data_IF_250667235570
#
_entry.id   IF_250667235570
#
_cell.length_a   1.000
_cell.length_b   1.000
_cell.length_c   1.000
_cell.angle_alpha   90.00
_cell.angle_beta   90.00
_cell.angle_gamma   90.00
#
_symmetry.space_group_name_H-M   'P 1'
#
loop_
_entity.id
_entity.type
_entity.pdbx_description
1 polymer ?
2 polymer ?
3 non-polymer ?
4 water ?
#
# COMPACT_ATOMS: atom_id res chain seq x y z
N UNK A 2 24.04 11.84 -21.72
CA UNK A 2 22.69 11.34 -21.92
C UNK A 2 22.06 10.90 -20.60
N UNK A 3 20.87 11.42 -20.30
CA UNK A 3 20.13 11.00 -19.12
C UNK A 3 19.44 9.68 -19.39
N UNK A 4 19.16 8.94 -18.32
CA UNK A 4 18.35 7.74 -18.42
C UNK A 4 16.93 8.17 -18.77
N UNK A 5 16.13 7.23 -19.28
CA UNK A 5 14.78 7.55 -19.74
C UNK A 5 13.93 8.12 -18.61
N UNK A 6 14.05 7.54 -17.43
CA UNK A 6 13.30 8.02 -16.26
C UNK A 6 13.67 9.44 -15.84
N UNK A 7 14.96 9.76 -15.82
CA UNK A 7 15.38 11.09 -15.40
C UNK A 7 15.06 12.13 -16.47
N UNK A 8 15.16 11.76 -17.74
CA UNK A 8 14.82 12.69 -18.82
C UNK A 8 13.32 12.94 -18.82
N UNK A 9 12.53 11.89 -18.58
CA UNK A 9 11.08 12.03 -18.47
C UNK A 9 10.73 12.97 -17.32
N UNK A 10 11.38 12.75 -16.18
CA UNK A 10 11.23 13.64 -15.02
C UNK A 10 11.54 15.08 -15.41
N UNK A 11 12.65 15.27 -16.12
CA UNK A 11 13.06 16.59 -16.60
C UNK A 11 12.03 17.23 -17.52
N UNK A 12 11.35 16.41 -18.31
CA UNK A 12 10.30 16.90 -19.20
C UNK A 12 9.09 17.39 -18.41
N UNK A 13 8.75 16.64 -17.36
CA UNK A 13 7.59 16.97 -16.55
C UNK A 13 7.77 18.31 -15.83
N UNK A 14 8.98 18.57 -15.34
CA UNK A 14 9.25 19.74 -14.52
C UNK A 14 9.74 20.95 -15.33
N UNK A 15 9.79 20.81 -16.65
CA UNK A 15 10.37 21.85 -17.50
C UNK A 15 9.56 23.14 -17.47
N UNK A 16 10.24 24.24 -17.20
CA UNK A 16 9.62 25.56 -17.20
C UNK A 16 8.83 25.87 -15.94
N UNK A 17 9.02 25.06 -14.92
CA UNK A 17 8.23 25.19 -13.69
C UNK A 17 9.11 25.48 -12.48
N UNK A 18 8.47 25.96 -11.42
CA UNK A 18 9.16 26.42 -10.21
C UNK A 18 8.81 25.54 -9.03
N UNK A 19 9.66 25.60 -8.00
CA UNK A 19 9.45 24.91 -6.74
C UNK A 19 8.59 25.79 -5.81
N UNK A 20 7.92 26.76 -6.41
CA UNK A 20 6.92 27.60 -5.75
C UNK A 20 5.54 27.41 -6.40
N UNK A 21 4.46 27.83 -5.71
CA UNK A 21 3.13 27.77 -6.35
C UNK A 21 3.06 28.64 -7.60
N UNK A 22 2.35 28.16 -8.62
CA UNK A 22 2.05 28.96 -9.80
C UNK A 22 1.00 30.02 -9.48
N UNK A 23 0.90 31.03 -10.34
CA UNK A 23 -0.11 32.08 -10.20
C UNK A 23 -1.52 31.51 -10.09
N UNK A 24 -1.82 30.50 -10.90
CA UNK A 24 -3.10 29.82 -10.87
C UNK A 24 -3.39 29.19 -9.51
N UNK A 25 -2.39 28.50 -8.95
CA UNK A 25 -2.55 27.84 -7.65
C UNK A 25 -2.72 28.86 -6.55
N UNK A 26 -1.91 29.92 -6.59
CA UNK A 26 -1.97 31.01 -5.62
C UNK A 26 -3.38 31.59 -5.56
N UNK A 27 -3.99 31.79 -6.73
CA UNK A 27 -5.36 32.31 -6.80
C UNK A 27 -6.35 31.39 -6.11
N UNK A 28 -6.17 30.09 -6.27
CA UNK A 28 -7.01 29.12 -5.59
C UNK A 28 -6.78 29.21 -4.08
N UNK A 29 -5.52 29.29 -3.68
CA UNK A 29 -5.15 29.49 -2.29
C UNK A 29 -5.87 30.71 -1.67
N UNK A 30 -5.91 31.80 -2.42
CA UNK A 30 -6.44 33.06 -1.90
C UNK A 30 -7.95 33.14 -1.92
N UNK A 31 -8.61 32.23 -2.64
CA UNK A 31 -10.07 32.20 -2.64
C UNK A 31 -10.59 31.43 -1.43
N UNK A 32 -9.66 30.87 -0.66
CA UNK A 32 -10.01 30.14 0.57
C UNK A 32 -10.18 31.09 1.75
N UNK A 33 -11.20 30.83 2.56
CA UNK A 33 -11.37 31.52 3.83
C UNK A 33 -10.06 31.45 4.63
N UNK A 34 -9.45 30.26 4.66
CA UNK A 34 -8.13 30.12 5.25
C UNK A 34 -7.12 29.71 4.17
N UNK A 35 -6.26 30.65 3.80
CA UNK A 35 -5.25 30.44 2.75
C UNK A 35 -4.13 29.54 3.27
N UNK A 36 -4.00 28.34 2.68
CA UNK A 36 -3.03 27.30 3.05
C UNK A 36 -1.57 27.59 2.71
N UNK A 37 -1.30 28.59 1.86
CA UNK A 37 0.04 28.74 1.26
C UNK A 37 1.20 28.75 2.25
N UNK A 38 1.01 29.33 3.43
CA UNK A 38 2.09 29.41 4.41
C UNK A 38 2.30 28.08 5.13
N UNK A 39 1.21 27.42 5.49
CA UNK A 39 1.32 26.13 6.16
C UNK A 39 1.86 25.06 5.23
N UNK A 40 1.55 25.19 3.95
CA UNK A 40 2.09 24.25 2.96
C UNK A 40 3.60 24.44 2.83
N UNK A 41 4.04 25.69 2.72
CA UNK A 41 5.47 26.00 2.71
C UNK A 41 6.20 25.42 3.92
N UNK A 42 5.59 25.55 5.10
CA UNK A 42 6.17 25.05 6.33
C UNK A 42 6.34 23.53 6.32
N UNK A 43 5.32 22.82 5.83
CA UNK A 43 5.41 21.38 5.67
C UNK A 43 6.56 20.98 4.73
N UNK A 44 6.67 21.64 3.57
CA UNK A 44 7.76 21.33 2.64
C UNK A 44 9.12 21.65 3.26
N UNK A 45 9.17 22.71 4.06
CA UNK A 45 10.40 23.09 4.75
C UNK A 45 10.78 22.04 5.81
N UNK A 46 9.79 21.57 6.56
CA UNK A 46 10.02 20.53 7.56
C UNK A 46 10.46 19.22 6.93
N UNK A 47 9.75 18.81 5.89
CA UNK A 47 10.04 17.58 5.15
C UNK A 47 11.41 17.65 4.50
N UNK A 48 11.71 18.81 3.91
CA UNK A 48 12.99 19.04 3.27
C UNK A 48 14.17 18.92 4.23
N UNK A 49 14.03 19.47 5.43
CA UNK A 49 15.13 19.43 6.40
C UNK A 49 15.35 18.00 6.90
N UNK A 50 14.26 17.31 7.27
CA UNK A 50 14.36 15.95 7.77
C UNK A 50 14.93 15.00 6.70
N UNK A 51 14.49 15.20 5.45
CA UNK A 51 15.01 14.43 4.31
C UNK A 51 16.51 14.59 4.16
N UNK A 52 16.97 15.85 4.19
CA UNK A 52 18.40 16.14 4.07
C UNK A 52 19.22 15.56 5.21
N UNK A 53 18.68 15.61 6.42
CA UNK A 53 19.38 15.07 7.60
C UNK A 53 19.62 13.57 7.48
N UNK A 54 18.59 12.84 7.07
CA UNK A 54 18.70 11.40 6.90
C UNK A 54 19.53 11.02 5.67
N UNK A 55 19.36 11.79 4.59
CA UNK A 55 20.07 11.54 3.34
C UNK A 55 21.59 11.62 3.53
N UNK A 56 22.02 12.63 4.27
CA UNK A 56 23.45 12.91 4.43
C UNK A 56 24.11 12.17 5.59
N UNK A 57 23.34 11.36 6.32
CA UNK A 57 23.88 10.60 7.45
C UNK A 57 23.81 9.09 7.23
N UNK A 58 24.84 8.36 7.66
CA UNK A 58 24.95 6.92 7.41
C UNK A 58 24.45 6.05 8.56
N UNK A 59 23.56 5.11 8.23
CA UNK A 59 22.89 4.25 9.22
C UNK A 59 23.49 2.84 9.40
N UNK A 60 24.61 2.59 8.73
CA UNK A 60 25.26 1.27 8.60
C UNK A 60 24.62 0.35 7.57
N UNK A 61 23.36 0.60 7.21
CA UNK A 61 22.77 -0.08 6.07
C UNK A 61 22.75 0.80 4.81
N UNK A 62 22.96 2.09 5.03
CA UNK A 62 22.81 3.11 3.99
C UNK A 62 23.87 4.20 4.08
N UNK A 63 25.00 4.03 3.37
CA UNK A 63 26.03 5.08 3.36
C UNK A 63 25.44 6.46 3.06
N UNK A 64 25.84 7.47 3.83
CA UNK A 64 25.34 8.82 3.65
C UNK A 64 25.86 9.45 2.38
N UNK A 65 25.15 10.48 1.90
CA UNK A 65 25.49 11.07 0.61
C UNK A 65 25.51 12.60 0.68
N UNK A 66 26.21 13.22 -0.28
CA UNK A 66 26.48 14.65 -0.24
C UNK A 66 25.21 15.49 -0.29
N UNK A 67 25.23 16.62 0.41
CA UNK A 67 24.06 17.47 0.57
C UNK A 67 23.61 18.10 -0.76
N UNK A 68 24.55 18.32 -1.68
CA UNK A 68 24.21 18.92 -2.97
C UNK A 68 23.27 18.03 -3.78
N UNK A 69 23.40 16.72 -3.64
CA UNK A 69 22.50 15.81 -4.34
C UNK A 69 21.14 15.76 -3.64
N UNK A 70 21.14 15.75 -2.31
CA UNK A 70 19.91 15.81 -1.54
C UNK A 70 19.05 16.99 -1.95
N UNK A 71 19.68 18.15 -2.01
CA UNK A 71 19.00 19.39 -2.36
C UNK A 71 18.44 19.34 -3.78
N UNK A 72 19.21 18.78 -4.70
CA UNK A 72 18.75 18.61 -6.06
C UNK A 72 17.56 17.64 -6.14
N UNK A 73 17.64 16.54 -5.40
CA UNK A 73 16.49 15.63 -5.28
C UNK A 73 15.28 16.40 -4.76
N UNK A 74 15.50 17.14 -3.68
CA UNK A 74 14.44 17.84 -2.99
C UNK A 74 13.78 18.87 -3.89
N UNK A 75 14.62 19.71 -4.52
CA UNK A 75 14.17 20.72 -5.45
C UNK A 75 13.25 20.15 -6.54
N UNK A 76 13.67 19.04 -7.12
CA UNK A 76 12.90 18.37 -8.16
C UNK A 76 11.56 17.89 -7.63
N UNK A 77 11.56 17.35 -6.41
CA UNK A 77 10.33 16.85 -5.82
C UNK A 77 9.37 18.00 -5.50
N UNK A 78 9.92 19.13 -5.09
CA UNK A 78 9.11 20.31 -4.79
C UNK A 78 8.45 20.87 -6.05
N UNK A 79 9.17 20.85 -7.16
CA UNK A 79 8.60 21.28 -8.42
C UNK A 79 7.44 20.35 -8.79
N UNK A 80 7.64 19.05 -8.64
CA UNK A 80 6.59 18.07 -8.90
C UNK A 80 5.39 18.26 -7.98
N UNK A 81 5.66 18.57 -6.71
CA UNK A 81 4.60 18.73 -5.73
C UNK A 81 3.61 19.82 -6.12
N UNK A 82 4.10 21.03 -6.39
CA UNK A 82 3.23 22.14 -6.74
C UNK A 82 2.53 21.93 -8.08
N UNK A 83 3.16 21.18 -8.98
CA UNK A 83 2.54 20.85 -10.25
C UNK A 83 1.34 19.93 -10.04
N UNK A 84 1.54 18.86 -9.29
CA UNK A 84 0.48 17.87 -9.08
C UNK A 84 -0.62 18.46 -8.20
N UNK A 85 -0.23 19.22 -7.18
CA UNK A 85 -1.19 19.89 -6.31
C UNK A 85 -2.09 20.84 -7.11
N UNK A 86 -1.51 21.57 -8.06
CA UNK A 86 -2.30 22.47 -8.88
C UNK A 86 -3.30 21.70 -9.72
N UNK A 87 -2.84 20.60 -10.32
CA UNK A 87 -3.71 19.74 -11.11
C UNK A 87 -4.84 19.18 -10.26
N UNK A 88 -4.51 18.72 -9.06
CA UNK A 88 -5.53 18.19 -8.16
C UNK A 88 -6.55 19.25 -7.77
N UNK A 89 -6.09 20.44 -7.44
CA UNK A 89 -6.99 21.50 -6.96
C UNK A 89 -7.92 22.00 -8.07
N UNK A 90 -7.38 22.12 -9.28
CA UNK A 90 -8.16 22.61 -10.40
C UNK A 90 -9.32 21.67 -10.75
N UNK A 91 -9.05 20.37 -10.74
CA UNK A 91 -10.03 19.37 -11.13
C UNK A 91 -10.99 18.99 -10.00
N UNK A 92 -10.78 19.58 -8.83
CA UNK A 92 -11.61 19.28 -7.67
C UNK A 92 -13.06 19.71 -7.87
N UNK A 93 -13.98 18.91 -7.35
CA UNK A 93 -15.42 19.17 -7.48
C UNK A 93 -15.83 20.49 -6.84
N UNK A 94 -15.32 20.76 -5.64
CA UNK A 94 -15.67 21.99 -4.94
C UNK A 94 -15.19 23.22 -5.70
N UNK A 95 -14.05 23.10 -6.36
CA UNK A 95 -13.49 24.20 -7.16
C UNK A 95 -14.42 24.51 -8.33
N UNK A 96 -14.87 23.45 -9.00
CA UNK A 96 -15.74 23.59 -10.17
C UNK A 96 -17.11 24.14 -9.80
N UNK A 97 -17.54 23.89 -8.56
CA UNK A 97 -18.81 24.42 -8.07
C UNK A 97 -18.64 25.75 -7.34
N UNK A 98 -17.39 26.23 -7.28
CA UNK A 98 -17.10 27.51 -6.66
C UNK A 98 -17.24 27.51 -5.16
N UNK A 99 -16.95 26.37 -4.53
CA UNK A 99 -17.08 26.25 -3.09
C UNK A 99 -15.73 26.32 -2.39
N UNK A 100 -15.73 26.89 -1.19
CA UNK A 100 -14.52 27.10 -0.42
C UNK A 100 -13.80 25.80 -0.14
N UNK A 101 -12.52 25.75 -0.49
CA UNK A 101 -11.70 24.56 -0.36
C UNK A 101 -10.83 24.50 0.89
N UNK A 102 -11.03 25.43 1.83
CA UNK A 102 -10.20 25.54 3.03
C UNK A 102 -9.99 24.20 3.73
N UNK A 103 -11.07 23.49 4.00
CA UNK A 103 -10.98 22.23 4.73
C UNK A 103 -10.23 21.19 3.91
N UNK A 104 -10.42 21.22 2.60
CA UNK A 104 -9.71 20.31 1.71
C UNK A 104 -8.20 20.55 1.79
N UNK A 105 -7.82 21.81 1.67
CA UNK A 105 -6.42 22.18 1.55
C UNK A 105 -5.65 22.20 2.88
N UNK A 106 -6.37 22.10 3.99
CA UNK A 106 -5.75 22.17 5.31
C UNK A 106 -5.45 20.81 5.93
N UNK A 107 -5.62 19.73 5.17
CA UNK A 107 -5.32 18.41 5.73
C UNK A 107 -3.85 18.09 5.54
N UNK A 108 -3.11 18.07 6.66
CA UNK A 108 -1.66 17.93 6.62
C UNK A 108 -1.21 16.60 6.01
N UNK A 109 -1.99 15.55 6.24
CA UNK A 109 -1.58 14.23 5.82
C UNK A 109 -1.55 14.16 4.29
N UNK A 110 -2.42 14.91 3.62
CA UNK A 110 -2.44 14.89 2.15
C UNK A 110 -1.16 15.50 1.61
N UNK A 111 -0.83 16.69 2.08
CA UNK A 111 0.36 17.40 1.61
C UNK A 111 1.64 16.64 1.91
N UNK A 112 1.74 16.10 3.12
CA UNK A 112 2.92 15.33 3.51
C UNK A 112 3.05 14.10 2.62
N UNK A 113 1.93 13.41 2.40
CA UNK A 113 1.95 12.21 1.59
C UNK A 113 2.31 12.53 0.14
N UNK A 114 1.82 13.65 -0.36
CA UNK A 114 2.08 14.05 -1.74
C UNK A 114 3.56 14.39 -1.94
N UNK A 115 4.10 15.15 -0.99
CA UNK A 115 5.52 15.50 -1.03
C UNK A 115 6.41 14.25 -0.90
N UNK A 116 6.00 13.30 -0.07
CA UNK A 116 6.76 12.05 0.06
C UNK A 116 6.69 11.23 -1.22
N UNK A 117 5.50 11.17 -1.80
CA UNK A 117 5.34 10.45 -3.05
C UNK A 117 6.18 11.10 -4.15
N UNK A 118 6.24 12.43 -4.13
CA UNK A 118 7.07 13.12 -5.11
C UNK A 118 8.54 12.78 -4.90
N UNK A 119 8.96 12.72 -3.64
CA UNK A 119 10.34 12.37 -3.32
C UNK A 119 10.63 10.94 -3.77
N UNK A 120 9.65 10.06 -3.57
CA UNK A 120 9.78 8.67 -3.99
C UNK A 120 9.90 8.54 -5.50
N UNK A 121 9.13 9.35 -6.23
CA UNK A 121 9.23 9.38 -7.69
C UNK A 121 10.64 9.75 -8.14
N UNK A 122 11.18 10.79 -7.54
CA UNK A 122 12.49 11.30 -7.89
C UNK A 122 13.58 10.27 -7.56
N UNK A 123 13.53 9.76 -6.34
CA UNK A 123 14.47 8.72 -5.89
C UNK A 123 14.44 7.51 -6.81
N UNK A 124 13.24 7.07 -7.18
CA UNK A 124 13.12 5.92 -8.08
C UNK A 124 13.74 6.22 -9.43
N UNK A 125 13.47 7.41 -9.96
CA UNK A 125 13.96 7.81 -11.28
C UNK A 125 15.47 7.76 -11.36
N UNK A 126 16.13 7.98 -10.23
CA UNK A 126 17.59 7.97 -10.17
C UNK A 126 18.16 6.62 -9.75
N UNK A 127 17.29 5.63 -9.60
CA UNK A 127 17.68 4.30 -9.11
C UNK A 127 18.37 4.42 -7.76
N UNK A 128 17.76 5.18 -6.86
CA UNK A 128 18.29 5.39 -5.54
C UNK A 128 18.40 4.08 -4.78
N UNK A 129 19.49 3.92 -4.01
CA UNK A 129 19.65 2.81 -3.06
C UNK A 129 18.67 2.94 -1.90
N UNK A 130 18.03 4.10 -1.76
CA UNK A 130 17.14 4.26 -0.61
C UNK A 130 15.78 3.77 -1.02
N UNK A 131 15.52 2.53 -0.64
CA UNK A 131 14.41 1.76 -1.17
C UNK A 131 13.21 1.98 -0.28
N UNK A 132 12.05 2.16 -0.89
CA UNK A 132 10.80 2.21 -0.17
C UNK A 132 10.71 0.99 0.74
N UNK A 133 10.21 1.16 1.99
CA UNK A 133 9.67 2.43 2.52
C UNK A 133 10.64 3.37 3.21
N UNK A 134 11.83 3.61 2.65
CA UNK A 134 12.80 4.49 3.29
C UNK A 134 12.20 5.88 3.49
N UNK A 135 11.61 6.44 2.43
CA UNK A 135 11.15 7.82 2.47
C UNK A 135 10.04 8.03 3.52
N UNK A 136 9.11 7.08 3.67
CA UNK A 136 8.03 7.28 4.64
C UNK A 136 8.41 6.90 6.07
N UNK A 137 9.51 6.18 6.25
CA UNK A 137 10.00 5.95 7.60
C UNK A 137 10.76 7.18 8.09
N UNK A 138 11.50 7.78 7.17
CA UNK A 138 12.26 8.99 7.43
C UNK A 138 11.35 10.17 7.76
N UNK A 139 10.20 10.23 7.10
CA UNK A 139 9.26 11.33 7.26
C UNK A 139 8.13 11.01 8.24
N UNK A 140 8.19 9.82 8.85
CA UNK A 140 7.18 9.37 9.79
C UNK A 140 5.76 9.38 9.22
N UNK A 141 5.62 8.85 8.02
CA UNK A 141 4.31 8.73 7.41
C UNK A 141 3.76 7.32 7.52
N UNK A 142 2.61 7.20 8.18
CA UNK A 142 1.91 5.93 8.32
C UNK A 142 1.54 5.38 6.96
N UNK A 143 1.94 4.12 6.68
CA UNK A 143 1.60 3.40 5.45
C UNK A 143 0.09 3.41 5.19
N UNK A 144 -0.71 3.24 6.25
CA UNK A 144 -2.16 3.17 6.13
C UNK A 144 -2.75 4.47 5.57
N UNK A 145 -2.14 5.59 5.92
CA UNK A 145 -2.59 6.88 5.40
C UNK A 145 -1.96 7.18 4.04
N UNK A 146 -0.67 6.91 3.93
CA UNK A 146 0.12 7.32 2.77
C UNK A 146 -0.35 6.74 1.44
N UNK A 147 -0.65 5.44 1.41
CA UNK A 147 -0.93 4.75 0.14
C UNK A 147 -2.04 5.43 -0.67
N UNK A 148 -2.93 6.14 0.00
CA UNK A 148 -4.09 6.77 -0.64
C UNK A 148 -3.69 7.84 -1.67
N UNK A 149 -2.51 8.42 -1.51
CA UNK A 149 -2.08 9.49 -2.41
C UNK A 149 -1.57 8.94 -3.75
N UNK A 150 -1.12 7.69 -3.76
CA UNK A 150 -0.52 7.11 -4.97
C UNK A 150 -1.50 7.14 -6.16
N UNK A 151 -2.73 6.72 -5.91
CA UNK A 151 -3.77 6.73 -6.94
C UNK A 151 -4.10 8.16 -7.37
N UNK A 152 -3.95 9.12 -6.47
CA UNK A 152 -4.20 10.51 -6.82
C UNK A 152 -3.07 11.00 -7.75
N UNK A 153 -1.83 10.67 -7.39
CA UNK A 153 -0.67 11.01 -8.23
C UNK A 153 -0.78 10.41 -9.62
N UNK A 154 -1.09 9.13 -9.69
CA UNK A 154 -1.21 8.42 -10.96
C UNK A 154 -2.29 9.08 -11.84
N UNK A 155 -3.38 9.49 -11.23
CA UNK A 155 -4.45 10.19 -11.93
C UNK A 155 -4.03 11.58 -12.39
N UNK A 156 -3.32 12.31 -11.53
CA UNK A 156 -3.12 13.74 -11.75
C UNK A 156 -1.88 14.09 -12.57
N UNK A 157 -1.00 13.14 -12.81
CA UNK A 157 0.15 13.39 -13.67
C UNK A 157 0.23 12.32 -14.75
N UNK A 158 -0.07 12.72 -15.98
CA UNK A 158 -0.13 11.79 -17.09
C UNK A 158 1.23 11.65 -17.75
N UNK A 159 2.14 12.54 -17.36
CA UNK A 159 3.49 12.53 -17.88
C UNK A 159 4.36 11.46 -17.25
N UNK A 160 3.85 10.82 -16.20
CA UNK A 160 4.55 9.69 -15.59
C UNK A 160 4.65 8.54 -16.58
N UNK A 161 5.82 7.93 -16.63
CA UNK A 161 6.05 6.78 -17.51
C UNK A 161 5.36 5.53 -17.00
N UNK A 162 5.22 4.54 -17.89
CA UNK A 162 4.73 3.22 -17.50
C UNK A 162 5.54 2.62 -16.35
N UNK A 163 6.87 2.79 -16.40
CA UNK A 163 7.75 2.25 -15.36
C UNK A 163 7.58 2.96 -14.03
N UNK A 164 7.38 4.28 -14.08
CA UNK A 164 7.10 5.05 -12.87
C UNK A 164 5.77 4.63 -12.25
N UNK A 165 4.73 4.49 -13.07
CA UNK A 165 3.41 4.05 -12.60
C UNK A 165 3.48 2.64 -12.02
N UNK A 166 4.23 1.76 -12.68
CA UNK A 166 4.43 0.40 -12.19
C UNK A 166 5.05 0.42 -10.79
N UNK A 167 6.07 1.25 -10.61
CA UNK A 167 6.71 1.38 -9.32
C UNK A 167 5.74 1.87 -8.25
N UNK A 168 4.92 2.84 -8.60
CA UNK A 168 3.95 3.39 -7.66
C UNK A 168 2.91 2.34 -7.29
N UNK A 169 2.48 1.57 -8.27
CA UNK A 169 1.58 0.46 -7.98
C UNK A 169 2.26 -0.63 -7.13
N UNK A 170 3.56 -0.80 -7.29
CA UNK A 170 4.29 -1.82 -6.53
C UNK A 170 4.34 -1.45 -5.06
N UNK A 171 4.61 -0.19 -4.76
CA UNK A 171 4.77 0.20 -3.37
C UNK A 171 3.40 0.33 -2.70
N UNK A 172 2.34 0.52 -3.49
CA UNK A 172 1.00 0.47 -2.94
C UNK A 172 0.67 -0.96 -2.53
N UNK A 173 1.00 -1.90 -3.41
CA UNK A 173 0.85 -3.32 -3.12
C UNK A 173 1.66 -3.73 -1.89
N UNK A 174 2.86 -3.19 -1.75
CA UNK A 174 3.70 -3.48 -0.59
C UNK A 174 3.03 -3.04 0.71
N UNK A 175 2.35 -1.90 0.65
CA UNK A 175 1.65 -1.37 1.82
C UNK A 175 0.45 -2.24 2.13
N UNK A 176 -0.33 -2.53 1.10
CA UNK A 176 -1.54 -3.34 1.22
C UNK A 176 -1.26 -4.76 1.72
N UNK A 177 -0.16 -5.35 1.27
CA UNK A 177 0.15 -6.75 1.58
C UNK A 177 0.83 -6.98 2.93
N UNK A 178 1.67 -6.04 3.37
CA UNK A 178 2.42 -6.20 4.62
C UNK A 178 2.43 -4.93 5.50
N UNK A 179 2.97 -3.84 4.96
CA UNK A 179 3.34 -2.67 5.77
C UNK A 179 2.21 -2.05 6.61
N UNK A 180 1.00 -2.01 6.06
CA UNK A 180 -0.12 -1.41 6.80
C UNK A 180 -0.60 -2.33 7.92
N UNK A 181 -0.07 -3.56 7.95
CA UNK A 181 -0.49 -4.55 8.94
C UNK A 181 0.45 -4.69 10.13
N UNK A 182 1.54 -3.91 10.14
CA UNK A 182 2.47 -3.94 11.25
C UNK A 182 1.76 -3.57 12.54
N UNK A 183 2.25 -4.09 13.67
CA UNK A 183 1.58 -3.89 14.94
C UNK A 183 1.38 -2.43 15.33
N UNK A 184 2.25 -1.54 14.84
CA UNK A 184 2.13 -0.12 15.16
C UNK A 184 1.41 0.71 14.08
N UNK A 185 0.85 0.04 13.08
CA UNK A 185 0.13 0.72 12.00
C UNK A 185 -1.15 1.41 12.47
N UNK A 186 -1.48 2.53 11.83
CA UNK A 186 -2.70 3.27 12.15
C UNK A 186 -3.97 2.48 11.79
N UNK A 187 -3.82 1.43 10.98
CA UNK A 187 -4.93 0.55 10.68
C UNK A 187 -5.64 0.06 11.94
N UNK A 188 -4.85 -0.40 12.92
CA UNK A 188 -5.41 -0.94 14.16
C UNK A 188 -6.20 0.10 14.94
N UNK A 189 -5.73 1.34 14.92
CA UNK A 189 -6.44 2.46 15.53
C UNK A 189 -7.82 2.64 14.89
N UNK A 190 -7.84 2.60 13.57
CA UNK A 190 -9.06 2.77 12.79
C UNK A 190 -10.05 1.65 13.05
N UNK A 191 -9.55 0.43 13.13
CA UNK A 191 -10.40 -0.72 13.44
C UNK A 191 -10.94 -0.59 14.85
N UNK A 192 -10.10 -0.07 15.74
CA UNK A 192 -10.43 0.07 17.15
C UNK A 192 -11.64 0.99 17.36
N UNK A 193 -11.66 2.16 16.71
CA UNK A 193 -12.77 3.08 16.93
C UNK A 193 -14.02 2.56 16.21
N UNK A 194 -13.83 1.58 15.34
CA UNK A 194 -14.91 0.88 14.66
C UNK A 194 -15.33 -0.39 15.40
N UNK A 195 -14.84 -0.53 16.64
CA UNK A 195 -15.17 -1.68 17.49
C UNK A 195 -14.62 -2.96 16.90
N UNK A 196 -13.48 -2.84 16.23
CA UNK A 196 -12.79 -3.97 15.62
C UNK A 196 -13.68 -4.76 14.67
N UNK A 197 -14.62 -4.06 14.05
CA UNK A 197 -15.47 -4.67 13.05
C UNK A 197 -14.79 -4.51 11.70
N UNK A 198 -14.35 -5.63 11.14
CA UNK A 198 -13.70 -5.64 9.84
C UNK A 198 -14.73 -5.71 8.73
N UNK A 199 -14.67 -4.79 7.77
CA UNK A 199 -15.66 -4.83 6.69
C UNK A 199 -15.50 -6.06 5.81
N UNK A 200 -16.61 -6.73 5.50
CA UNK A 200 -16.59 -7.89 4.62
C UNK A 200 -16.41 -7.41 3.18
N UNK A 201 -15.99 -8.31 2.29
CA UNK A 201 -15.75 -7.94 0.90
C UNK A 201 -17.01 -7.37 0.25
N UNK A 202 -18.13 -8.02 0.48
CA UNK A 202 -19.41 -7.59 -0.08
C UNK A 202 -19.75 -6.17 0.35
N UNK A 203 -19.41 -5.82 1.58
CA UNK A 203 -19.69 -4.50 2.11
C UNK A 203 -18.93 -3.39 1.38
N UNK A 204 -17.64 -3.61 1.11
CA UNK A 204 -16.84 -2.57 0.46
C UNK A 204 -16.72 -2.63 -1.07
N UNK A 205 -17.10 -3.73 -1.71
CA UNK A 205 -16.95 -3.79 -3.17
C UNK A 205 -18.23 -3.33 -3.86
N UNK A 206 -19.20 -2.90 -3.08
CA UNK A 206 -20.39 -2.28 -3.63
C UNK A 206 -20.60 -0.92 -2.98
N UNK A 207 -21.04 0.04 -3.80
CA UNK A 207 -21.22 1.41 -3.34
C UNK A 207 -22.31 1.51 -2.27
N UNK A 215 -23.88 10.18 11.38
CA UNK A 215 -22.73 10.27 12.28
C UNK A 215 -21.82 9.03 12.39
N UNK A 216 -21.05 8.76 11.34
CA UNK A 216 -20.14 7.58 11.27
C UNK A 216 -18.92 7.68 12.18
N UNK A 217 -18.37 6.53 12.61
CA UNK A 217 -17.04 6.55 13.25
C UNK A 217 -16.01 7.13 12.29
N UNK A 218 -15.03 7.89 12.78
CA UNK A 218 -14.01 8.38 11.85
C UNK A 218 -13.17 7.19 11.37
N UNK A 219 -12.64 7.32 10.15
CA UNK A 219 -11.81 6.33 9.46
C UNK A 219 -12.67 5.24 8.83
N UNK A 220 -13.99 5.34 9.01
CA UNK A 220 -14.93 4.45 8.34
C UNK A 220 -14.67 4.41 6.84
N UNK A 221 -14.64 5.59 6.22
CA UNK A 221 -14.29 5.72 4.82
C UNK A 221 -12.89 5.20 4.53
N UNK A 222 -11.94 5.50 5.40
CA UNK A 222 -10.58 4.98 5.27
C UNK A 222 -10.54 3.46 5.38
N UNK A 223 -11.29 2.91 6.32
CA UNK A 223 -11.40 1.46 6.49
C UNK A 223 -11.96 0.82 5.24
N UNK A 224 -13.05 1.39 4.72
CA UNK A 224 -13.73 0.87 3.54
C UNK A 224 -12.83 0.86 2.31
N UNK A 225 -12.13 1.96 2.07
CA UNK A 225 -11.23 2.05 0.91
C UNK A 225 -10.05 1.09 1.04
N UNK A 226 -9.42 1.06 2.21
CA UNK A 226 -8.26 0.19 2.41
C UNK A 226 -8.62 -1.27 2.16
N UNK A 227 -9.70 -1.73 2.77
CA UNK A 227 -10.11 -3.12 2.62
C UNK A 227 -10.63 -3.43 1.22
N UNK A 228 -11.22 -2.44 0.55
CA UNK A 228 -11.58 -2.59 -0.85
C UNK A 228 -10.32 -2.89 -1.68
N UNK A 229 -9.25 -2.17 -1.40
CA UNK A 229 -7.99 -2.37 -2.12
C UNK A 229 -7.38 -3.73 -1.77
N UNK A 230 -7.50 -4.11 -0.50
CA UNK A 230 -6.98 -5.39 -0.01
C UNK A 230 -7.73 -6.55 -0.64
N UNK A 231 -9.05 -6.49 -0.60
CA UNK A 231 -9.89 -7.53 -1.20
C UNK A 231 -9.65 -7.61 -2.70
N UNK A 232 -9.49 -6.46 -3.35
CA UNK A 232 -9.23 -6.42 -4.78
C UNK A 232 -7.88 -7.05 -5.13
N UNK A 233 -6.87 -6.74 -4.33
CA UNK A 233 -5.52 -7.25 -4.56
C UNK A 233 -5.46 -8.77 -4.36
N UNK A 234 -6.07 -9.23 -3.27
CA UNK A 234 -6.03 -10.64 -2.93
C UNK A 234 -6.81 -11.47 -3.94
N UNK A 235 -7.85 -10.89 -4.52
CA UNK A 235 -8.66 -11.62 -5.49
C UNK A 235 -7.88 -11.83 -6.78
N UNK A 236 -7.08 -10.84 -7.17
CA UNK A 236 -6.25 -10.93 -8.36
C UNK A 236 -5.19 -12.01 -8.18
N UNK A 237 -4.59 -12.04 -6.99
CA UNK A 237 -3.59 -13.05 -6.68
C UNK A 237 -4.22 -14.45 -6.59
N UNK A 238 -5.40 -14.54 -5.98
CA UNK A 238 -6.06 -15.84 -5.86
C UNK A 238 -6.50 -16.36 -7.23
N UNK A 239 -6.95 -15.46 -8.10
CA UNK A 239 -7.34 -15.85 -9.46
C UNK A 239 -6.16 -16.43 -10.24
N UNK A 240 -4.98 -15.82 -10.07
CA UNK A 240 -3.81 -16.30 -10.78
C UNK A 240 -3.39 -17.67 -10.28
N UNK A 241 -3.37 -17.83 -8.96
CA UNK A 241 -3.02 -19.09 -8.33
C UNK A 241 -3.94 -20.22 -8.78
N UNK A 242 -5.25 -19.97 -8.74
CA UNK A 242 -6.23 -20.95 -9.15
C UNK A 242 -6.06 -21.35 -10.61
N UNK A 243 -5.59 -20.40 -11.42
CA UNK A 243 -5.35 -20.65 -12.82
C UNK A 243 -4.14 -21.57 -13.00
N UNK A 244 -3.02 -21.20 -12.37
CA UNK A 244 -1.79 -21.97 -12.51
C UNK A 244 -1.90 -23.32 -11.82
N UNK A 245 -2.79 -23.42 -10.84
CA UNK A 245 -3.05 -24.69 -10.17
C UNK A 245 -4.27 -25.39 -10.77
N UNK A 246 -4.88 -24.74 -11.76
CA UNK A 246 -6.06 -25.25 -12.47
C UNK A 246 -7.08 -25.81 -11.48
N UNK A 247 -7.71 -24.92 -10.75
CA UNK A 247 -8.69 -25.31 -9.74
C UNK A 247 -10.08 -24.91 -10.21
N UNK A 248 -11.09 -25.66 -9.77
CA UNK A 248 -12.48 -25.32 -10.07
C UNK A 248 -12.82 -23.96 -9.47
N UNK A 249 -13.77 -23.27 -10.09
CA UNK A 249 -14.22 -21.98 -9.60
C UNK A 249 -14.98 -22.10 -8.28
N UNK A 250 -15.46 -23.31 -7.99
CA UNK A 250 -16.20 -23.55 -6.75
C UNK A 250 -15.26 -23.62 -5.55
N UNK A 251 -14.10 -24.23 -5.72
CA UNK A 251 -13.11 -24.24 -4.66
C UNK A 251 -12.50 -22.85 -4.51
N UNK A 252 -12.36 -22.15 -5.64
CA UNK A 252 -11.89 -20.77 -5.63
C UNK A 252 -12.78 -19.91 -4.71
N UNK A 253 -14.09 -20.02 -4.91
CA UNK A 253 -15.05 -19.30 -4.09
C UNK A 253 -14.96 -19.74 -2.62
N UNK A 254 -14.67 -21.02 -2.40
CA UNK A 254 -14.52 -21.54 -1.04
C UNK A 254 -13.23 -21.06 -0.40
N UNK A 255 -12.15 -21.04 -1.17
CA UNK A 255 -10.87 -20.52 -0.70
C UNK A 255 -11.00 -19.04 -0.35
N UNK A 256 -11.65 -18.30 -1.24
CA UNK A 256 -11.93 -16.88 -1.02
C UNK A 256 -12.74 -16.65 0.25
N UNK A 257 -13.74 -17.50 0.47
CA UNK A 257 -14.59 -17.41 1.65
C UNK A 257 -13.79 -17.63 2.94
N UNK A 258 -12.86 -18.57 2.90
CA UNK A 258 -12.02 -18.86 4.05
C UNK A 258 -11.04 -17.70 4.31
N UNK A 259 -10.48 -17.16 3.24
CA UNK A 259 -9.57 -16.03 3.36
C UNK A 259 -10.27 -14.81 3.96
N UNK A 260 -11.47 -14.52 3.48
CA UNK A 260 -12.25 -13.41 4.02
C UNK A 260 -12.53 -13.64 5.50
N UNK A 261 -12.85 -14.88 5.85
CA UNK A 261 -13.11 -15.24 7.24
C UNK A 261 -11.93 -14.90 8.13
N UNK A 262 -10.72 -15.15 7.65
CA UNK A 262 -9.54 -14.88 8.44
C UNK A 262 -9.30 -13.37 8.55
N UNK A 263 -9.59 -12.63 7.49
CA UNK A 263 -9.49 -11.16 7.55
C UNK A 263 -10.53 -10.56 8.49
N UNK A 264 -11.76 -11.04 8.37
CA UNK A 264 -12.88 -10.48 9.13
C UNK A 264 -12.96 -10.99 10.57
N UNK A 265 -12.87 -12.31 10.75
CA UNK A 265 -13.01 -12.86 12.09
C UNK A 265 -11.72 -13.30 12.79
N UNK A 266 -10.58 -13.24 12.10
CA UNK A 266 -9.29 -13.43 12.77
C UNK A 266 -8.28 -12.39 12.33
N UNK A 267 -8.61 -11.09 12.45
CA UNK A 267 -7.73 -10.09 11.83
C UNK A 267 -6.37 -9.98 12.50
N UNK A 268 -6.27 -10.38 13.76
CA UNK A 268 -4.99 -10.36 14.48
C UNK A 268 -3.93 -11.24 13.80
N UNK A 269 -4.37 -12.26 13.06
CA UNK A 269 -3.44 -13.13 12.33
C UNK A 269 -2.60 -12.36 11.32
N UNK A 270 -3.13 -11.24 10.83
CA UNK A 270 -2.41 -10.43 9.85
C UNK A 270 -1.36 -9.53 10.48
N UNK A 271 -1.46 -9.29 11.79
CA UNK A 271 -0.55 -8.36 12.43
C UNK A 271 0.90 -8.81 12.26
N UNK A 272 1.71 -7.92 11.70
CA UNK A 272 3.13 -8.18 11.43
C UNK A 272 3.36 -9.36 10.49
N UNK A 273 2.36 -9.70 9.69
CA UNK A 273 2.52 -10.80 8.75
C UNK A 273 2.22 -10.30 7.33
N UNK A 274 2.16 -11.25 6.40
CA UNK A 274 2.01 -10.95 4.98
C UNK A 274 0.69 -11.50 4.49
N UNK A 275 -0.01 -10.68 3.71
CA UNK A 275 -1.30 -11.05 3.13
C UNK A 275 -1.29 -12.40 2.40
N UNK A 276 -0.22 -12.67 1.66
CA UNK A 276 -0.16 -13.88 0.86
C UNK A 276 -0.02 -15.13 1.74
N UNK A 277 0.50 -14.96 2.94
CA UNK A 277 0.64 -16.08 3.87
C UNK A 277 -0.73 -16.60 4.28
N UNK A 278 -1.67 -15.69 4.49
CA UNK A 278 -3.03 -16.08 4.85
C UNK A 278 -3.76 -16.64 3.64
N UNK A 279 -3.42 -16.14 2.46
CA UNK A 279 -4.10 -16.57 1.24
C UNK A 279 -3.67 -17.98 0.85
N UNK A 280 -2.39 -18.30 1.05
CA UNK A 280 -1.88 -19.62 0.70
C UNK A 280 -2.39 -20.67 1.68
N UNK A 281 -2.47 -20.30 2.94
CA UNK A 281 -3.03 -21.18 3.96
C UNK A 281 -4.52 -21.43 3.69
N UNK A 282 -5.22 -20.38 3.30
CA UNK A 282 -6.63 -20.52 2.94
C UNK A 282 -6.77 -21.51 1.78
N UNK A 283 -5.85 -21.44 0.82
CA UNK A 283 -5.89 -22.29 -0.35
C UNK A 283 -5.84 -23.79 -0.02
N UNK A 284 -4.87 -24.14 0.82
CA UNK A 284 -4.56 -25.53 1.16
C UNK A 284 -5.65 -26.14 2.04
N UNK A 285 -6.04 -25.42 3.09
CA UNK A 285 -6.99 -25.98 4.06
C UNK A 285 -8.35 -26.19 3.39
N UNK A 286 -8.69 -25.34 2.44
CA UNK A 286 -9.94 -25.47 1.70
C UNK A 286 -9.84 -26.55 0.64
N UNK A 287 -8.71 -26.62 -0.05
CA UNK A 287 -8.49 -27.70 -1.02
C UNK A 287 -8.49 -29.04 -0.29
N UNK A 288 -7.90 -29.03 0.90
CA UNK A 288 -7.88 -30.22 1.76
C UNK A 288 -9.28 -30.69 2.10
N UNK A 289 -10.04 -29.87 2.83
CA UNK A 289 -11.35 -30.28 3.33
C UNK A 289 -12.35 -30.65 2.24
N UNK A 290 -12.17 -30.11 1.04
CA UNK A 290 -13.09 -30.39 -0.07
C UNK A 290 -12.61 -31.54 -0.93
N UNK A 291 -11.46 -32.11 -0.58
CA UNK A 291 -10.89 -33.29 -1.26
C UNK A 291 -10.52 -32.98 -2.72
N UNK A 292 -10.30 -31.71 -2.99
CA UNK A 292 -9.73 -31.23 -4.25
C UNK A 292 -8.21 -31.07 -4.08
N UNK A 293 -7.69 -31.63 -2.99
CA UNK A 293 -6.43 -31.23 -2.38
C UNK A 293 -5.24 -31.01 -3.30
N UNK A 294 -4.51 -29.94 -3.04
CA UNK A 294 -3.21 -29.68 -3.63
C UNK A 294 -2.19 -29.55 -2.51
N UNK A 295 -0.97 -30.03 -2.73
CA UNK A 295 0.07 -29.94 -1.71
C UNK A 295 0.50 -28.47 -1.52
N UNK A 296 0.88 -28.11 -0.30
CA UNK A 296 1.44 -26.77 -0.06
C UNK A 296 2.64 -26.52 -0.94
N UNK A 297 3.39 -27.58 -1.21
CA UNK A 297 4.60 -27.47 -2.03
C UNK A 297 4.24 -27.00 -3.43
N UNK A 298 3.25 -27.62 -4.06
CA UNK A 298 2.84 -27.18 -5.39
C UNK A 298 2.09 -25.86 -5.33
N UNK A 299 1.41 -25.61 -4.22
CA UNK A 299 0.78 -24.31 -3.99
C UNK A 299 1.84 -23.20 -4.03
N UNK A 300 2.96 -23.45 -3.36
CA UNK A 300 4.02 -22.45 -3.26
C UNK A 300 4.88 -22.31 -4.53
N UNK A 301 5.12 -23.39 -5.28
CA UNK A 301 5.87 -23.26 -6.53
C UNK A 301 5.04 -22.45 -7.53
N UNK A 302 3.72 -22.61 -7.47
CA UNK A 302 2.81 -21.82 -8.29
C UNK A 302 2.81 -20.37 -7.81
N UNK A 303 2.90 -20.20 -6.50
CA UNK A 303 2.91 -18.86 -5.90
C UNK A 303 4.14 -18.06 -6.27
N UNK A 304 5.30 -18.71 -6.29
CA UNK A 304 6.58 -18.02 -6.44
C UNK A 304 6.77 -17.33 -7.80
N UNK A 305 5.95 -17.69 -8.78
CA UNK A 305 6.03 -17.05 -10.09
C UNK A 305 5.28 -15.73 -10.15
N UNK A 306 4.65 -15.36 -9.04
CA UNK A 306 3.98 -14.07 -8.93
C UNK A 306 5.00 -12.98 -8.59
N UNK A 307 4.81 -11.76 -9.13
CA UNK A 307 5.78 -10.66 -9.03
C UNK A 307 6.19 -10.33 -7.59
N UNK A 308 5.23 -10.31 -6.67
CA UNK A 308 5.51 -9.92 -5.29
C UNK A 308 6.17 -11.04 -4.51
N UNK A 309 6.10 -12.26 -5.06
CA UNK A 309 6.53 -13.42 -4.31
C UNK A 309 8.04 -13.48 -4.18
N UNK A 310 8.51 -13.44 -2.93
CA UNK A 310 9.91 -13.64 -2.61
C UNK A 310 10.00 -14.82 -1.66
N UNK A 311 11.18 -15.41 -1.55
CA UNK A 311 11.36 -16.62 -0.77
C UNK A 311 10.92 -16.45 0.68
N UNK A 312 11.18 -15.28 1.26
CA UNK A 312 10.95 -15.06 2.68
C UNK A 312 9.47 -15.15 3.06
N UNK A 313 8.59 -14.98 2.07
CA UNK A 313 7.16 -14.97 2.34
C UNK A 313 6.67 -16.31 2.90
N UNK A 314 7.03 -17.43 2.25
CA UNK A 314 6.70 -18.74 2.82
C UNK A 314 7.84 -19.42 3.61
N UNK A 315 9.06 -18.92 3.44
CA UNK A 315 10.20 -19.46 4.20
C UNK A 315 10.37 -18.79 5.56
N UNK A 316 10.18 -17.47 5.64
CA UNK A 316 10.31 -16.78 6.92
C UNK A 316 8.99 -16.15 7.36
N UNK A 317 8.34 -16.76 8.34
CA UNK A 317 7.01 -16.34 8.75
C UNK A 317 6.97 -16.13 10.26
N UNK A 318 6.27 -15.11 10.71
CA UNK A 318 6.19 -14.82 12.13
C UNK A 318 5.37 -15.89 12.86
N UNK A 319 5.96 -16.49 13.88
CA UNK A 319 5.29 -17.51 14.68
C UNK A 319 4.78 -16.93 15.99
N UNK A 320 5.68 -16.47 16.84
CA UNK A 320 5.30 -15.87 18.12
C UNK A 320 6.36 -14.91 18.63
N UNK A 325 10.67 -15.23 16.98
CA UNK A 325 10.68 -16.59 16.44
C UNK A 325 9.97 -16.67 15.09
N UNK A 326 10.65 -17.27 14.12
CA UNK A 326 10.11 -17.39 12.77
C UNK A 326 10.33 -18.80 12.22
N UNK A 327 9.46 -19.21 11.31
CA UNK A 327 9.54 -20.53 10.72
C UNK A 327 8.94 -20.44 9.33
N UNK A 328 8.96 -21.55 8.58
CA UNK A 328 8.39 -21.51 7.24
C UNK A 328 6.88 -21.53 7.30
N UNK A 329 6.23 -21.48 6.14
CA UNK A 329 4.77 -21.31 6.09
C UNK A 329 4.05 -22.52 6.66
N UNK A 330 4.64 -23.70 6.48
CA UNK A 330 4.04 -24.95 6.92
C UNK A 330 3.93 -25.00 8.44
N UNK A 331 4.99 -24.54 9.12
CA UNK A 331 4.99 -24.52 10.57
C UNK A 331 3.96 -23.51 11.08
N UNK A 332 3.83 -22.40 10.37
CA UNK A 332 2.82 -21.39 10.71
C UNK A 332 1.42 -21.98 10.61
N UNK A 333 1.17 -22.70 9.52
CA UNK A 333 -0.11 -23.33 9.28
C UNK A 333 -0.48 -24.29 10.41
N UNK A 334 0.44 -25.19 10.75
CA UNK A 334 0.18 -26.21 11.76
C UNK A 334 -0.04 -25.65 13.17
N UNK A 335 0.89 -24.81 13.62
CA UNK A 335 0.88 -24.37 15.02
C UNK A 335 -0.04 -23.18 15.29
N UNK A 336 -0.49 -22.50 14.25
CA UNK A 336 -1.28 -21.29 14.43
C UNK A 336 -2.58 -21.30 13.63
N UNK A 337 -2.44 -21.33 12.30
CA UNK A 337 -3.58 -21.17 11.40
C UNK A 337 -4.68 -22.23 11.59
N UNK A 338 -4.30 -23.50 11.71
CA UNK A 338 -5.29 -24.56 11.82
C UNK A 338 -6.19 -24.35 13.04
N UNK A 339 -5.58 -24.15 14.19
CA UNK A 339 -6.33 -23.96 15.42
C UNK A 339 -7.39 -22.88 15.32
N UNK A 340 -7.07 -21.80 14.64
CA UNK A 340 -7.99 -20.66 14.53
C UNK A 340 -9.09 -20.87 13.50
N UNK A 341 -8.74 -21.41 12.34
CA UNK A 341 -9.68 -21.52 11.22
C UNK A 341 -10.35 -22.89 11.04
N UNK A 342 -9.96 -23.89 11.82
CA UNK A 342 -10.43 -25.26 11.54
C UNK A 342 -11.93 -25.40 11.78
N UNK A 343 -12.47 -24.62 12.71
CA UNK A 343 -13.91 -24.66 12.98
C UNK A 343 -14.67 -24.18 11.74
N UNK A 344 -14.22 -23.08 11.17
CA UNK A 344 -14.86 -22.52 9.99
C UNK A 344 -14.66 -23.42 8.78
N UNK A 345 -13.46 -23.99 8.65
CA UNK A 345 -13.13 -24.87 7.54
C UNK A 345 -13.94 -26.16 7.61
N UNK A 346 -13.76 -26.91 8.68
CA UNK A 346 -14.47 -28.17 8.87
C UNK A 346 -15.94 -28.03 8.53
N UNK A 347 -16.38 -26.79 8.31
CA UNK A 347 -17.77 -26.52 7.98
C UNK A 347 -18.01 -26.61 6.47
N UNK A 348 -17.06 -27.20 5.76
CA UNK A 348 -17.16 -27.36 4.32
C UNK A 348 -16.64 -28.72 3.86
N UNK A 361 -22.69 -20.23 4.03
CA UNK A 361 -22.78 -19.29 2.89
C UNK A 361 -21.41 -18.92 2.33
N UNK A 362 -21.33 -18.71 1.03
CA UNK A 362 -20.08 -18.34 0.39
C UNK A 362 -20.07 -16.86 0.00
N UNK A 363 -18.88 -16.27 0.07
CA UNK A 363 -18.71 -14.85 -0.22
C UNK A 363 -18.60 -14.58 -1.72
N UNK A 364 -19.01 -13.38 -2.16
CA UNK A 364 -18.86 -13.01 -3.56
C UNK A 364 -17.40 -12.80 -3.96
N UNK A 365 -17.02 -13.37 -5.10
CA UNK A 365 -15.66 -13.22 -5.62
C UNK A 365 -15.60 -12.06 -6.61
N UNK A 366 -14.80 -11.03 -6.29
CA UNK A 366 -14.68 -9.79 -7.08
C UNK A 366 -14.36 -10.03 -8.55
N UNK B 1 -5.21 -34.51 11.20
CA UNK B 1 -5.87 -34.71 9.91
C UNK B 1 -5.74 -33.48 9.02
N UNK B 2 -6.08 -32.32 9.56
CA UNK B 2 -5.97 -31.08 8.81
C UNK B 2 -4.55 -30.51 8.86
N UNK B 3 -3.67 -31.21 9.56
CA UNK B 3 -2.28 -30.80 9.67
C UNK B 3 -1.51 -31.15 8.40
N UNK B 4 -0.45 -30.39 8.13
CA UNK B 4 0.35 -30.60 6.93
C UNK B 4 1.66 -31.33 7.26
N UNK B 5 1.82 -32.51 6.68
CA UNK B 5 2.94 -33.37 7.00
C UNK B 5 4.10 -33.23 6.02
N UNK B 6 3.95 -32.28 5.10
CA UNK B 6 5.01 -31.95 4.17
C UNK B 6 6.14 -31.17 4.85
N UNK B 7 7.32 -31.20 4.24
CA UNK B 7 8.47 -30.40 4.67
C UNK B 7 9.06 -29.68 3.45
N UNK B 8 10.18 -28.96 3.63
CA UNK B 8 10.76 -28.16 2.55
C UNK B 8 12.29 -28.43 2.39
N UNK B 9 12.95 -27.99 1.31
CA UNK B 9 12.44 -27.10 0.25
C UNK B 9 11.35 -27.68 -0.64
#
# INVERSE_FOLDING_TARGET
GEFTQSVSRLQSIVAGLKNAPSDQLINIFESCVRNPVENIMKILKGIGETFCQHYTQSTDEQPGSHIDFAVNRLKLAEILYYKILETVMVQETRRLHGMDMSVLLEQDIFHRSLMACCLEIVLFAYSSPRTFPWIIEVLNLQPFYFYKVIEVVIRSEEGLSRDMVKHLNSIEEQILESLAWSHDSALWEALQVSANKVPTCEEVIFPNNFETGNNRPKRTGSLALFYRKVYHLASVRLRDLCLKLDVSNELRRKIWTCFEFTLVHCPDLMKDRHLDQLLLCAFYIMAKVTKEERTFQEIMKSYRNQPQANSHVYRSVLLKSIKEERGDLIKFYNTIYVGRVKSFALKYDLANQDHMMDAPPLSPFPHIKQQ
DLYCYEQLN
#
